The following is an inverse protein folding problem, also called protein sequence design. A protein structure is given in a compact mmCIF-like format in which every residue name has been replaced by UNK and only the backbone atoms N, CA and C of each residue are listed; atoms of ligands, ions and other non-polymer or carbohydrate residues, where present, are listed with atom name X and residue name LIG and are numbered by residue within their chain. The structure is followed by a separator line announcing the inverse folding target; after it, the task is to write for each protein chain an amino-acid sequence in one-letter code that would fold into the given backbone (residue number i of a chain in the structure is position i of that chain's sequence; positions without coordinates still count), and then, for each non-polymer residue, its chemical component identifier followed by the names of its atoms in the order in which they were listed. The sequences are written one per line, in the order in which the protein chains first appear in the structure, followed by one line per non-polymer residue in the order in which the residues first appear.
data_IF_262257071276
#
_entry.id   IF_262257071276
#
_cell.length_a   1.000
_cell.length_b   1.000
_cell.length_c   1.000
_cell.angle_alpha   90.00
_cell.angle_beta   90.00
_cell.angle_gamma   90.00
#
_symmetry.space_group_name_H-M   'P 1'
#
loop_
_entity.id
_entity.type
_entity.pdbx_description
1 polymer ?
#
# COMPACT_ATOMS: atom_id res chain seq x y z
N UNK A 1 65.66 5.29 28.52
CA UNK A 1 64.54 4.97 29.58
C UNK A 1 63.57 5.42 28.06
N UNK A 2 63.55 5.32 26.85
CA UNK A 2 62.83 5.82 25.53
C UNK A 2 62.79 4.60 24.67
N UNK A 3 62.85 3.40 24.83
CA UNK A 3 62.62 2.86 23.73
C UNK A 3 61.58 1.48 24.19
N UNK A 4 61.28 1.81 25.07
CA UNK A 4 60.24 0.78 26.00
C UNK A 4 58.50 1.20 25.63
N UNK A 5 58.56 2.92 25.64
CA UNK A 5 57.54 4.05 25.21
C UNK A 5 57.17 3.66 23.76
N UNK A 6 57.52 3.15 22.56
CA UNK A 6 57.54 3.01 21.02
C UNK A 6 56.89 1.87 21.57
N UNK A 7 56.82 0.75 21.96
CA UNK A 7 56.25 -0.93 22.15
C UNK A 7 54.82 -0.51 22.81
N UNK A 8 54.81 -0.17 23.79
CA UNK A 8 53.46 0.13 24.33
C UNK A 8 52.43 0.82 23.20
N UNK A 9 52.74 2.09 22.20
CA UNK A 9 52.18 2.84 21.39
C UNK A 9 51.85 2.15 20.22
N UNK A 10 52.75 1.12 19.57
CA UNK A 10 52.19 -0.09 18.61
C UNK A 10 51.41 -0.50 18.46
N UNK A 11 51.32 -1.02 19.98
CA UNK A 11 50.24 -2.04 20.07
C UNK A 11 48.90 -1.19 20.75
N UNK A 12 48.46 0.32 21.01
CA UNK A 12 47.29 0.31 20.69
C UNK A 12 46.93 0.89 19.93
N UNK A 13 47.59 1.31 18.86
CA UNK A 13 47.17 1.61 17.22
C UNK A 13 46.51 0.33 16.66
N UNK A 14 47.52 -1.11 17.24
CA UNK A 14 46.74 -2.02 16.23
C UNK A 14 45.59 -2.51 17.24
N UNK A 15 45.44 -2.31 18.52
CA UNK A 15 44.13 -2.70 19.30
C UNK A 15 42.78 -1.87 18.51
N UNK A 16 43.17 -0.53 18.50
CA UNK A 16 42.23 0.34 17.59
C UNK A 16 41.58 0.47 16.60
N UNK A 17 41.81 -0.36 15.94
CA UNK A 17 42.13 -0.74 14.43
C UNK A 17 41.02 -1.74 14.24
N UNK A 18 40.56 -2.97 15.38
CA UNK A 18 39.68 -3.80 14.60
C UNK A 18 38.31 -4.37 15.60
N UNK A 19 38.23 -2.71 15.97
CA UNK A 19 36.23 -2.29 16.40
C UNK A 19 35.76 -1.43 16.04
N UNK A 20 35.73 -1.72 14.73
CA UNK A 20 35.38 -0.58 13.51
C UNK A 20 34.10 -1.79 13.60
N UNK A 21 33.43 -2.24 14.74
CA UNK A 21 31.83 -2.67 13.84
C UNK A 21 31.14 -1.31 13.16
N UNK A 22 30.66 -1.17 11.78
CA UNK A 22 30.16 -0.59 11.07
C UNK A 22 28.92 -0.39 11.36
N UNK A 23 28.58 0.49 12.39
CA UNK A 23 27.61 0.55 13.03
C UNK A 23 26.34 0.78 11.50
N UNK A 24 25.84 -0.08 10.55
CA UNK A 24 24.97 0.10 9.33
C UNK A 24 23.52 0.39 10.42
N UNK A 25 23.56 1.72 10.50
CA UNK A 25 22.29 2.77 10.52
C UNK A 25 21.27 2.47 9.44
N UNK A 26 21.94 1.35 8.30
CA UNK A 26 21.01 0.72 7.37
C UNK A 26 19.64 0.25 7.84
N UNK A 27 18.95 0.41 8.61
CA UNK A 27 17.67 -0.64 8.21
C UNK A 27 17.55 -1.40 7.53
N UNK A 28 17.97 -2.61 8.20
CA UNK A 28 17.68 -3.90 7.15
C UNK A 28 16.51 -4.25 7.26
N UNK A 29 15.72 -4.93 6.02
CA UNK A 29 14.58 -5.74 5.93
C UNK A 29 14.63 -6.73 7.26
N UNK A 30 13.38 -6.67 7.79
CA UNK A 30 13.68 -7.59 9.00
C UNK A 30 13.64 -9.04 8.65
N UNK A 31 14.62 -10.36 8.39
CA UNK A 31 14.24 -11.36 7.92
C UNK A 31 13.10 -12.44 7.89
N UNK A 32 12.17 -12.07 9.38
CA UNK A 32 10.78 -12.72 9.11
C UNK A 32 10.26 -12.26 7.65
N UNK A 33 9.99 -11.42 6.83
CA UNK A 33 9.12 -11.30 6.01
C UNK A 33 9.89 -11.82 4.59
N UNK A 34 11.02 -12.48 4.85
CA UNK A 34 11.40 -12.84 3.23
C UNK A 34 10.71 -14.73 3.64
N UNK A 35 10.96 -15.03 5.36
CA UNK A 35 10.98 -16.34 5.29
C UNK A 35 9.12 -16.57 5.43
N UNK A 36 8.53 -15.27 5.81
CA UNK A 36 6.71 -15.21 5.70
C UNK A 36 6.01 -15.26 3.87
N UNK A 37 6.95 -14.58 2.94
CA UNK A 37 7.60 -15.14 1.56
C UNK A 37 7.57 -16.59 1.13
N UNK A 38 8.64 -16.58 1.48
CA UNK A 38 9.30 -18.52 1.43
C UNK A 38 8.38 -19.14 1.98
N UNK A 39 7.50 -19.39 2.89
CA UNK A 39 6.73 -20.08 3.30
C UNK A 39 4.92 -20.03 2.14
N UNK A 40 4.76 -18.82 2.05
CA UNK A 40 3.49 -18.67 1.09
C UNK A 40 3.71 -19.11 0.32
N UNK A 41 5.19 -18.76 -0.65
CA UNK A 41 5.41 -19.53 -1.74
C UNK A 41 5.49 -21.24 -2.23
N UNK A 42 6.11 -21.48 -1.02
CA UNK A 42 6.35 -23.17 -0.51
C UNK A 42 5.03 -23.79 -0.40
N UNK A 43 3.76 -23.10 -0.16
CA UNK A 43 2.82 -23.52 -0.01
C UNK A 43 1.53 -23.38 -0.77
N UNK A 44 2.25 -22.58 -1.94
CA UNK A 44 1.63 -22.29 -3.14
C UNK A 44 0.03 -21.20 -2.47
N UNK A 45 -0.23 -20.69 -1.50
CA UNK A 45 -1.41 -19.68 -1.40
C UNK A 45 -2.01 -19.15 -2.48
N UNK A 46 -0.92 -18.47 -3.59
CA UNK A 46 -1.33 -17.47 -4.49
C UNK A 46 -0.97 -18.40 -6.03
N UNK A 47 -1.81 -18.52 -6.73
CA UNK A 47 -2.03 -18.63 -7.88
C UNK A 47 -1.67 -17.93 -9.17
N UNK A 48 -0.61 -17.70 -10.02
CA UNK A 48 -0.64 -16.97 -10.71
C UNK A 48 -1.66 -17.06 -11.77
N UNK A 49 -1.83 -16.17 -12.44
CA UNK A 49 -3.38 -15.79 -13.36
C UNK A 49 -2.74 -15.11 -14.32
N UNK A 50 -3.67 -14.15 -15.35
CA UNK A 50 -3.57 -13.17 -16.32
C UNK A 50 -3.30 -12.11 -15.15
N UNK A 51 -4.43 -12.24 -14.42
CA UNK A 51 -4.71 -10.50 -13.50
C UNK A 51 -3.30 -11.02 -12.11
N UNK A 52 -3.18 -12.16 -12.09
CA UNK A 52 -1.95 -12.01 -10.96
C UNK A 52 -0.94 -12.65 -11.30
N UNK A 53 0.27 -11.89 -11.73
CA UNK A 53 1.78 -11.94 -12.82
C UNK A 53 2.80 -11.70 -11.50
N UNK A 54 3.28 -12.89 -11.35
CA UNK A 54 4.59 -12.61 -10.86
C UNK A 54 5.90 -11.42 -11.77
N UNK A 55 6.08 -10.97 -10.59
CA UNK A 55 7.00 -10.11 -11.08
C UNK A 55 8.23 -10.06 -10.22
N UNK A 56 8.95 -9.33 -11.18
CA UNK A 56 10.48 -8.84 -10.87
C UNK A 56 11.05 -8.60 -9.41
N UNK A 57 11.98 -9.78 -8.84
CA UNK A 57 12.26 -8.65 -7.54
C UNK A 57 12.30 -7.32 -7.83
N UNK A 58 11.93 -6.52 -6.62
CA UNK A 58 12.20 -5.32 -6.05
C UNK A 58 13.26 -4.70 -4.87
N UNK A 59 14.40 -4.41 -5.44
CA UNK A 59 15.17 -3.73 -4.67
C UNK A 59 15.05 -2.46 -4.82
N UNK A 60 14.54 -1.61 -3.92
CA UNK A 60 14.73 -0.30 -3.71
C UNK A 60 15.20 0.41 -2.72
N UNK A 61 15.26 2.03 -2.69
CA UNK A 61 15.55 2.95 -1.63
C UNK A 61 15.86 2.38 -0.33
N UNK A 62 17.08 1.87 0.26
CA UNK A 62 17.57 1.07 1.54
C UNK A 62 16.81 0.01 1.77
N UNK A 63 16.00 -1.08 2.80
CA UNK A 63 15.59 -1.97 3.12
C UNK A 63 14.21 -2.48 2.44
N UNK A 64 13.96 -1.00 0.97
CA UNK A 64 12.40 -1.45 0.24
C UNK A 64 12.86 -2.13 -0.41
N UNK A 65 11.59 -3.66 -0.38
CA UNK A 65 11.65 -4.23 -1.47
C UNK A 65 10.96 -5.08 -1.50
N UNK A 66 10.71 -6.11 -2.10
CA UNK A 66 10.47 -7.53 -2.12
C UNK A 66 11.06 -9.01 -3.25
N UNK A 67 11.18 -9.80 -2.85
CA UNK A 67 12.25 -11.02 -3.46
C UNK A 67 11.18 -11.34 -4.84
N UNK A 68 9.98 -11.62 -4.06
CA UNK A 68 9.21 -12.50 -5.08
C UNK A 68 8.05 -11.89 -5.26
N UNK A 69 7.62 -10.69 -5.63
CA UNK A 69 6.14 -9.56 -5.90
C UNK A 69 5.22 -10.41 -7.06
N UNK A 70 4.16 -9.75 -6.91
CA UNK A 70 2.66 -9.88 -7.81
C UNK A 70 2.79 -8.59 -7.87
N UNK A 71 2.15 -8.60 -9.71
CA UNK A 71 1.50 -7.60 -9.95
C UNK A 71 0.39 -7.82 -10.02
N UNK A 72 -0.94 -6.75 -9.39
CA UNK A 72 -2.01 -7.52 -8.96
C UNK A 72 -3.28 -6.70 -9.82
N UNK A 73 -4.13 -6.94 -11.17
CA UNK A 73 -5.04 -5.85 -11.20
C UNK A 73 -6.23 -6.06 -11.38
N UNK A 74 -6.65 -7.84 -10.96
CA UNK A 74 -8.03 -7.99 -10.16
C UNK A 74 -8.00 -9.13 -9.04
N UNK A 75 -8.63 -9.23 -8.47
CA UNK A 75 -8.78 -10.18 -7.38
C UNK A 75 -10.02 -11.28 -7.44
N UNK A 76 -10.40 -12.27 -6.27
CA UNK A 76 -11.44 -13.00 -6.88
C UNK A 76 -11.22 -13.51 -7.92
N UNK A 77 -10.52 -14.32 -8.44
CA UNK A 77 -10.55 -14.94 -9.73
C UNK A 77 -10.83 -14.20 -11.01
N UNK A 78 -11.00 -12.54 -10.45
CA UNK A 78 -11.20 -12.12 -12.03
C UNK A 78 -12.17 -11.11 -12.02
N UNK A 79 -13.24 -11.56 -10.53
CA UNK A 79 -14.50 -10.75 -11.11
C UNK A 79 -13.82 -9.43 -9.82
N UNK A 80 -13.62 -9.24 -9.39
CA UNK A 80 -13.05 -7.56 -8.62
C UNK A 80 -12.17 -6.70 -9.50
N UNK A 81 -12.27 -5.97 -10.47
CA UNK A 81 -11.11 -5.19 -10.70
C UNK A 81 -10.45 -4.13 -9.59
N UNK A 82 -9.20 -3.90 -9.53
CA UNK A 82 -8.00 -3.13 -9.12
C UNK A 82 -8.47 -1.95 -9.65
N UNK A 83 -9.04 -0.37 -8.65
CA UNK A 83 -9.31 0.89 -9.51
C UNK A 83 -7.55 1.30 -9.90
N UNK A 84 -6.65 0.56 -9.35
CA UNK A 84 -5.16 0.92 -9.51
C UNK A 84 -4.50 -0.43 -9.49
N UNK A 85 -2.99 -0.68 -10.24
CA UNK A 85 -2.49 -1.78 -10.28
C UNK A 85 -1.67 -1.84 -8.80
N UNK A 86 -1.90 -2.97 -8.24
CA UNK A 86 -1.12 -3.46 -7.21
C UNK A 86 -0.20 -4.39 -7.03
N UNK A 87 0.60 -3.95 -6.39
CA UNK A 87 2.17 -4.97 -6.25
C UNK A 87 2.20 -5.00 -4.74
N UNK A 88 2.48 -6.58 -4.35
CA UNK A 88 1.75 -7.35 -3.15
C UNK A 88 3.35 -8.57 -3.20
N UNK A 89 3.58 -9.05 -1.85
CA UNK A 89 4.28 -10.19 -1.77
C UNK A 89 3.36 -11.42 -1.23
N UNK A 90 3.52 -12.31 -1.70
CA UNK A 90 3.08 -13.49 -1.52
C UNK A 90 1.79 -13.40 0.04
N UNK A 91 2.67 -13.22 1.00
CA UNK A 91 1.23 -13.47 2.19
C UNK A 91 0.45 -12.29 2.09
N UNK A 92 0.52 -11.29 1.82
CA UNK A 92 -0.44 -9.73 2.03
C UNK A 92 -1.42 -9.95 0.48
N UNK A 93 -1.16 -11.23 -0.17
CA UNK A 93 -1.65 -11.42 -1.60
C UNK A 93 -2.97 -12.33 -1.22
N UNK A 94 -2.47 -13.73 -0.63
CA UNK A 94 -3.40 -14.55 -0.13
C UNK A 94 -4.20 -14.11 1.10
N UNK A 95 -3.66 -13.32 1.72
CA UNK A 95 -4.89 -12.53 2.76
C UNK A 95 -5.70 -11.70 2.40
N UNK A 96 -5.25 -10.33 1.58
CA UNK A 96 -6.11 -9.53 0.33
C UNK A 96 -7.54 -10.70 -0.30
N UNK A 97 -6.93 -12.10 -0.48
CA UNK A 97 -7.71 -12.67 -1.81
C UNK A 97 -9.33 -13.63 -1.02
N UNK A 98 -8.42 -14.20 0.40
CA UNK A 98 -8.91 -14.69 1.35
C UNK A 98 -10.11 -13.30 2.23
N UNK A 99 -9.96 -12.50 2.53
CA UNK A 99 -10.37 -11.03 3.07
C UNK A 99 -11.84 -10.80 2.18
N UNK A 100 -11.29 -10.79 0.68
CA UNK A 100 -12.58 -10.72 -0.22
C UNK A 100 -13.71 -11.70 -0.59
N UNK A 101 -12.97 -13.16 -0.37
CA UNK A 101 -14.21 -13.84 -0.53
C UNK A 101 -15.05 -14.13 0.84
N UNK A 102 -13.64 -14.37 2.01
CA UNK A 102 -14.74 -14.54 3.10
C UNK A 102 -15.69 -13.60 4.00
N UNK A 103 -15.16 -12.29 3.89
CA UNK A 103 -16.18 -11.36 4.48
C UNK A 103 -16.59 -10.23 3.18
N UNK A 104 -15.53 -9.40 2.34
CA UNK A 104 -16.22 -8.26 1.59
C UNK A 104 -17.42 -8.78 0.64
N UNK A 105 -16.87 -10.35 -0.15
CA UNK A 105 -18.44 -10.41 -0.67
C UNK A 105 -19.47 -10.86 -0.22
N UNK A 106 -19.46 -11.24 0.78
CA UNK A 106 -20.59 -11.72 1.79
C UNK A 106 -21.44 -10.24 2.38
N UNK A 107 -20.23 -9.57 3.18
CA UNK A 107 -21.06 -8.14 3.45
C UNK A 107 -21.80 -7.72 2.37
N UNK A 108 -21.32 -7.38 0.64
CA UNK A 108 -21.80 -6.90 0.33
C UNK A 108 -23.08 -7.21 -0.11
N UNK A 109 -22.94 -8.87 -0.45
CA UNK A 109 -24.52 -9.50 -0.50
C UNK A 109 -25.27 -9.31 0.48
N UNK A 110 -25.32 -9.25 1.96
CA UNK A 110 -25.71 -9.21 2.81
C UNK A 110 -26.44 -7.46 3.06
N UNK A 111 -25.72 -6.58 3.04
CA UNK A 111 -25.84 -5.46 2.70
C UNK A 111 -26.47 -4.33 1.88
N UNK A 112 -26.24 -4.71 1.00
CA UNK A 112 -26.65 -4.27 -0.17
C UNK A 112 -27.47 -5.23 -1.79
N UNK A 113 -27.08 -6.46 -1.01
CA UNK A 113 -27.41 -7.38 -2.61
C UNK A 113 -26.76 -7.50 -3.72
N UNK A 114 -25.80 -7.24 -3.77
CA UNK A 114 -24.98 -6.57 -4.56
C UNK A 114 -23.65 -6.89 -4.77
N UNK A 115 -22.64 -7.63 -5.38
CA UNK A 115 -20.97 -8.06 -5.24
C UNK A 115 -20.59 -6.63 -5.66
N UNK A 116 -19.24 -6.73 -4.86
CA UNK A 116 -18.28 -5.63 -4.79
C UNK A 116 -17.76 -6.31 -6.49
N UNK A 117 -17.43 -5.03 -7.07
CA UNK A 117 -17.26 -5.03 -8.58
C UNK A 117 -15.90 -4.53 -8.68
N UNK A 118 -15.14 -3.41 -8.25
CA UNK A 118 -14.37 -2.63 -8.16
C UNK A 118 -13.96 -2.37 -6.44
N UNK A 119 -12.62 -2.40 -6.71
CA UNK A 119 -12.01 -1.81 -5.31
C UNK A 119 -11.06 -1.15 -5.44
N UNK A 120 -10.80 0.71 -5.06
CA UNK A 120 -9.87 1.40 -4.83
C UNK A 120 -8.89 1.51 -3.95
N UNK A 121 -7.94 0.81 -4.12
CA UNK A 121 -6.71 0.39 -3.66
C UNK A 121 -5.31 1.19 -3.33
N UNK A 122 -4.21 1.01 -2.56
CA UNK A 122 -3.23 1.72 -2.76
C UNK A 122 -2.12 0.37 -2.42
N UNK A 123 -0.93 -0.01 -2.49
CA UNK A 123 -0.01 -1.20 -2.09
C UNK A 123 1.19 -0.74 -2.56
N UNK A 124 2.29 -1.34 -2.67
CA UNK A 124 3.48 -0.68 -2.73
C UNK A 124 4.00 0.76 -2.98
N UNK A 125 4.95 1.06 -1.65
CA UNK A 125 5.25 2.43 -1.75
C UNK A 125 6.49 2.18 -0.72
N UNK A 126 7.71 2.73 -1.06
CA UNK A 126 8.82 2.62 0.07
C UNK A 126 8.83 4.41 0.35
N UNK A 127 8.14 4.37 2.11
CA UNK A 127 8.11 5.49 2.71
C UNK A 127 8.05 5.34 4.10
N UNK A 128 8.47 6.03 4.84
CA UNK A 128 7.94 5.73 6.00
C UNK A 128 7.09 6.06 6.73
N UNK A 129 6.75 5.48 7.50
CA UNK A 129 4.83 5.56 8.07
C UNK A 129 4.42 6.77 8.62
N UNK A 130 3.43 6.94 8.28
CA UNK A 130 2.72 8.34 7.97
C UNK A 130 3.22 9.30 6.97
N UNK A 131 3.94 8.38 5.36
CA UNK A 131 4.95 9.58 5.36
C UNK A 131 5.79 10.81 5.71
N UNK A 132 6.04 9.99 6.93
CA UNK A 132 7.46 10.93 8.00
C UNK A 132 8.63 10.47 7.17
N UNK A 133 9.08 11.69 6.95
CA UNK A 133 10.60 11.63 6.73
C UNK A 133 11.34 11.05 8.28
N UNK A 134 12.40 9.79 7.85
CA UNK A 134 13.19 9.37 9.67
C UNK A 134 11.88 8.55 10.17
N UNK A 135 10.92 8.45 10.16
CA UNK A 135 10.04 7.37 10.97
C UNK A 135 10.50 6.28 10.08
N UNK A 136 10.46 4.88 11.21
CA UNK A 136 10.11 3.49 10.93
C UNK A 136 9.31 3.30 9.32
N UNK A 137 9.92 2.52 8.59
CA UNK A 137 9.24 2.23 6.99
C UNK A 137 7.74 1.38 7.68
N UNK A 138 6.88 1.90 6.59
CA UNK A 138 5.67 0.94 6.86
C UNK A 138 5.65 0.11 5.84
N UNK A 139 5.06 -1.08 6.04
CA UNK A 139 4.68 -2.27 5.45
C UNK A 139 4.16 -2.33 3.90
N UNK A 140 4.02 -0.60 3.44
CA UNK A 140 3.81 -0.64 2.29
C UNK A 140 4.92 -0.78 1.60
N UNK A 141 6.07 -0.30 2.44
CA UNK A 141 7.56 -0.47 1.69
C UNK A 141 8.08 -1.96 1.47
N UNK A 142 7.71 -3.16 1.96
CA UNK A 142 7.46 -4.67 1.52
C UNK A 142 6.47 -5.31 0.99
N UNK A 143 5.82 -4.11 0.42
CA UNK A 143 4.41 -4.83 -0.51
C UNK A 143 3.47 -5.59 0.48
N UNK A 144 3.43 -5.52 2.00
CA UNK A 144 3.05 -6.11 3.07
C UNK A 144 1.77 -5.27 3.64
N UNK A 145 1.26 -4.60 2.92
CA UNK A 145 0.17 -3.85 3.31
C UNK A 145 -0.49 -3.73 1.53
N UNK A 146 -2.16 -3.29 1.85
CA UNK A 146 -2.83 -2.46 1.71
C UNK A 146 -3.96 -1.37 2.13
N UNK A 147 -4.25 0.02 1.41
CA UNK A 147 -4.97 0.93 1.63
C UNK A 147 -6.13 0.99 0.80
N UNK A 148 -7.18 0.65 1.45
CA UNK A 148 -8.68 0.49 0.66
C UNK A 148 -9.66 1.71 0.96
N UNK A 149 -9.81 2.39 0.05
CA UNK A 149 -10.21 3.87 0.14
C UNK A 149 -11.69 3.62 -0.76
N UNK A 150 -11.91 2.88 -1.06
CA UNK A 150 -13.44 2.26 -1.68
C UNK A 150 -13.54 0.90 -2.05
N UNK A 151 -15.26 0.68 -2.34
CA UNK A 151 -15.70 -0.13 -2.61
C UNK A 151 -17.06 0.27 -4.10
N UNK A 152 -16.78 -0.24 -5.08
CA UNK A 152 -17.88 -0.28 -6.35
C UNK A 152 -18.60 -1.24 -6.48
N UNK A 153 -19.73 -0.98 -6.33
CA UNK A 153 -20.49 -2.67 -6.30
C UNK A 153 -21.45 -2.85 -7.99
N UNK A 154 -22.06 -3.72 -8.26
CA UNK A 154 -21.74 -3.90 -9.71
C UNK A 154 -23.02 -3.62 -10.41
N UNK A 155 -23.92 -2.70 -9.72
CA UNK A 155 -24.77 -1.88 -10.46
C UNK A 155 -24.32 -0.29 -10.14
N UNK A 156 -23.48 -0.08 -9.84
CA UNK A 156 -22.78 1.20 -9.97
C UNK A 156 -22.83 1.67 -8.75
N UNK A 157 -23.08 1.42 -7.77
CA UNK A 157 -23.39 1.95 -6.30
C UNK A 157 -21.87 2.15 -5.80
N UNK A 158 -21.36 3.67 -5.41
CA UNK A 158 -19.69 3.58 -4.74
C UNK A 158 -20.10 4.10 -3.51
N UNK A 159 -19.46 3.13 -2.08
CA UNK A 159 -19.17 3.32 -0.71
C UNK A 159 -17.51 3.78 -0.82
N UNK A 160 -17.41 4.82 -0.55
CA UNK A 160 -16.37 5.34 0.51
C UNK A 160 -15.81 5.07 1.52
N UNK A 161 -14.76 4.52 1.74
CA UNK A 161 -14.88 4.62 3.08
C UNK A 161 -14.89 6.03 3.92
N UNK A 162 -14.34 6.69 3.42
CA UNK A 162 -14.53 8.29 4.26
C UNK A 162 -15.69 8.99 4.12
N UNK A 163 -16.56 8.60 3.40
CA UNK A 163 -18.21 8.61 3.75
C UNK A 163 -19.20 7.70 3.93
N UNK A 164 -18.89 7.01 3.88
CA UNK A 164 -19.76 5.19 4.37
C UNK A 164 -19.32 5.21 5.83
N UNK A 165 -18.17 5.19 6.39
CA UNK A 165 -18.02 5.60 7.69
C UNK A 165 -19.23 5.83 8.99
N UNK A 166 -19.45 6.71 8.61
CA UNK A 166 -20.58 7.64 9.10
C UNK A 166 -21.82 7.90 7.85
N UNK A 167 -21.78 7.41 7.08
CA UNK A 167 -23.10 7.23 6.19
C UNK A 167 -24.35 6.36 6.07
N UNK A 168 -25.51 6.23 5.25
CA UNK A 168 -26.25 5.58 5.49
C UNK A 168 -26.30 3.11 6.37
N UNK A 169 -26.85 3.56 7.13
CA UNK A 169 -26.76 2.32 8.26
C UNK A 169 -25.85 0.55 7.10
N UNK A 170 -26.85 0.61 5.90
CA UNK A 170 -26.24 -0.07 5.01
C UNK A 170 -24.52 -0.29 4.91
N UNK A 171 -24.37 1.57 4.49
CA UNK A 171 -22.92 1.48 4.12
C UNK A 171 -21.98 1.53 5.43
N UNK A 172 -22.29 2.14 6.84
CA UNK A 172 -21.20 1.80 7.51
C UNK A 172 -21.54 -0.20 8.64
N UNK A 173 -22.64 -0.77 8.34
CA UNK A 173 -22.91 -2.21 8.79
C UNK A 173 -21.98 -3.08 7.90
N UNK A 174 -21.79 -2.49 6.41
CA UNK A 174 -21.02 -3.43 5.49
C UNK A 174 -19.29 -2.87 5.64
N UNK A 175 -19.28 -1.41 6.32
CA UNK A 175 -17.61 -1.45 6.55
C UNK A 175 -16.76 -1.59 7.72
N UNK A 176 -18.48 -2.01 8.38
CA UNK A 176 -17.95 -2.64 10.02
C UNK A 176 -17.46 -4.11 10.00
N UNK A 177 -18.33 -4.90 8.68
CA UNK A 177 -17.92 -6.09 8.63
C UNK A 177 -16.53 -6.49 8.26
N UNK A 178 -16.36 -5.57 6.80
CA UNK A 178 -15.32 -5.89 6.21
C UNK A 178 -14.03 -5.22 7.16
N UNK A 179 -13.86 -4.06 7.98
CA UNK A 179 -13.20 -3.84 8.83
C UNK A 179 -12.59 -5.18 10.26
N UNK A 180 -13.94 -5.54 10.65
CA UNK A 180 -13.56 -7.02 11.91
C UNK A 180 -13.10 -8.08 10.79
N UNK A 181 -13.85 -8.53 9.93
CA UNK A 181 -12.77 -9.35 9.38
C UNK A 181 -11.53 -9.68 8.83
N UNK A 182 -10.83 -7.86 8.32
CA UNK A 182 -9.89 -7.75 8.34
C UNK A 182 -9.27 -7.96 9.73
N UNK A 183 -9.51 -7.12 10.49
CA UNK A 183 -8.80 -7.96 11.86
C UNK A 183 -8.94 -9.34 12.69
N UNK A 184 -9.29 -10.06 11.86
CA UNK A 184 -9.16 -11.63 12.00
C UNK A 184 -7.97 -12.25 11.12
N UNK A 185 -7.68 -11.74 9.97
CA UNK A 185 -6.62 -12.26 9.26
C UNK A 185 -5.16 -11.00 9.42
N UNK A 186 -5.37 -9.43 9.60
CA UNK A 186 -4.34 -9.04 9.34
C UNK A 186 -3.38 -8.61 10.91
N UNK A 187 -2.48 -8.43 10.74
CA UNK A 187 -1.69 -7.84 12.01
C UNK A 187 -2.11 -6.59 12.55
N UNK A 188 -2.46 -5.80 11.49
CA UNK A 188 -2.54 -4.43 12.00
C UNK A 188 -3.67 -4.13 11.09
N UNK A 189 -5.22 -3.42 11.20
CA UNK A 189 -6.25 -2.82 10.93
C UNK A 189 -6.47 -1.29 11.66
N UNK A 190 -6.11 -0.44 10.42
CA UNK A 190 -6.53 0.63 11.00
C UNK A 190 -7.51 1.14 10.37
N UNK A 191 -8.51 1.82 10.71
CA UNK A 191 -9.69 2.23 10.02
C UNK A 191 -9.96 4.11 10.52
N UNK A 192 -11.15 5.03 9.79
CA UNK A 192 -11.35 6.06 10.25
C UNK A 192 -11.70 6.08 12.13
N UNK A 193 -11.47 6.66 12.48
CA UNK A 193 -11.25 6.74 14.51
C UNK A 193 -9.94 6.03 14.77
N UNK A 194 -9.09 5.95 14.22
CA UNK A 194 -7.62 5.33 14.69
C UNK A 194 -6.78 6.29 15.06
N UNK A 195 -6.64 7.35 14.18
CA UNK A 195 -5.71 8.13 14.24
C UNK A 195 -6.23 9.15 13.06
N UNK A 196 -5.70 10.49 12.94
CA UNK A 196 -6.14 11.13 11.47
C UNK A 196 -5.40 10.98 10.39
N UNK A 197 -3.95 10.04 10.26
CA UNK A 197 -4.02 9.88 8.79
C UNK A 197 -4.86 8.39 7.78
N UNK A 198 -5.54 7.99 8.95
CA UNK A 198 -6.51 6.45 8.44
C UNK A 198 -7.85 7.29 8.44
N UNK A 199 -8.05 8.45 8.04
CA UNK A 199 -9.83 9.08 8.10
C UNK A 199 -10.71 8.77 7.19
N UNK A 200 -9.41 8.50 6.02
CA UNK A 200 -10.43 8.14 4.99
C UNK A 200 -10.25 6.58 3.92
N UNK A 201 -9.51 6.02 4.69
CA UNK A 201 -8.77 4.59 4.18
C UNK A 201 -9.09 3.51 5.27
N UNK A 202 -9.21 1.93 4.68
CA UNK A 202 -8.91 1.12 6.00
C UNK A 202 -7.64 0.82 5.23
N UNK A 203 -6.52 0.37 6.46
CA UNK A 203 -4.91 0.22 6.28
C UNK A 203 -5.02 -1.41 6.65
N UNK A 204 -4.60 -2.42 6.13
CA UNK A 204 -4.28 -3.44 6.57
C UNK A 204 -2.89 -3.74 5.93
N UNK A 205 -2.03 -4.84 7.41
CA UNK A 205 -0.66 -4.94 7.25
C UNK A 205 -0.18 -6.14 8.05
N UNK A 206 0.51 -6.94 7.67
CA UNK A 206 1.15 -8.27 8.61
C UNK A 206 1.98 -8.02 9.09
N UNK A 207 2.80 -6.89 9.66
CA UNK A 207 3.49 -6.11 10.46
C UNK A 207 3.79 -6.84 11.41
N UNK A 208 5.15 -7.48 11.96
CA UNK A 208 5.39 -8.73 13.66
C UNK A 208 5.43 -7.51 14.58
N UNK A 209 4.41 -7.47 15.49
CA UNK A 209 4.08 -6.45 16.59
C UNK A 209 5.65 -6.52 17.67
N UNK A 210 5.16 -7.96 17.83
CA UNK A 210 6.19 -8.16 19.27
C UNK A 210 7.25 -9.62 18.56
N UNK A 211 8.22 -10.01 19.44
CA UNK A 211 9.07 -11.17 19.01
C UNK A 211 8.68 -12.21 18.10
N UNK A 212 7.34 -12.97 19.48
CA UNK A 212 6.32 -14.01 19.23
C UNK A 212 5.59 -13.82 17.33
N UNK A 213 5.17 -12.42 16.93
CA UNK A 213 4.14 -12.29 16.07
C UNK A 213 2.84 -12.56 16.25
N UNK A 214 2.32 -12.74 17.71
CA UNK A 214 0.93 -12.44 18.48
C UNK A 214 0.40 -11.18 18.70
N UNK A 215 0.93 -9.80 18.74
CA UNK A 215 0.38 -9.35 18.82
C UNK A 215 -0.36 -8.45 17.88
N UNK A 216 -2.06 -8.36 17.66
CA UNK A 216 -2.17 -7.86 16.92
C UNK A 216 -2.87 -6.24 17.09
N UNK A 217 -3.04 -5.46 15.69
CA UNK A 217 -3.51 -4.34 16.03
C UNK A 217 -4.92 -3.89 15.65
N UNK A 218 -6.05 -3.87 15.92
CA UNK A 218 -7.17 -3.85 15.43
C UNK A 218 -7.56 -2.64 15.69
N UNK A 219 -7.93 -0.97 15.20
CA UNK A 219 -8.27 -0.06 15.96
C UNK A 219 -9.30 0.78 14.53
N UNK A 220 -10.42 1.85 15.18
CA UNK A 220 -10.74 1.89 16.58
C UNK A 220 -11.60 0.68 16.56
N UNK A 221 -11.76 0.83 18.12
CA UNK A 221 -12.42 -0.01 18.81
C UNK A 221 -14.08 0.50 18.56
N UNK A 222 -15.06 -0.41 18.09
CA UNK A 222 -16.42 0.00 17.75
C UNK A 222 -17.03 -0.94 18.31
N UNK A 223 -18.74 -0.46 18.70
CA UNK A 223 -19.46 -1.08 19.35
C UNK A 223 -20.88 -1.33 18.00
N UNK A 224 -20.13 -2.77 17.45
CA UNK A 224 -20.32 -2.99 16.25
C UNK A 224 -20.48 -4.55 16.54
N UNK A 225 -21.93 -5.23 16.28
CA UNK A 225 -22.17 -6.96 16.25
C UNK A 225 -22.60 -6.84 15.08
N UNK A 226 -21.63 -7.92 14.43
CA UNK A 226 -21.09 -8.79 13.09
C UNK A 226 -22.19 -9.49 12.71
N UNK A 227 -23.06 -8.76 11.76
CA UNK A 227 -24.14 -10.07 11.07
C UNK A 227 -23.93 -10.91 10.69
N UNK A 228 -22.40 -11.32 9.24
CA UNK A 228 -21.76 -12.50 8.73
C UNK A 228 -21.77 -13.27 9.36
N UNK A 229 -22.28 -14.56 9.59
CA UNK A 229 -22.31 -15.79 10.42
C UNK A 229 -23.12 -16.11 11.58
N UNK A 230 -23.99 -14.71 11.56
CA UNK A 230 -25.03 -14.85 12.62
C UNK A 230 -26.12 -16.09 12.56
N UNK A 231 -26.32 -16.54 13.34
CA UNK A 231 -27.57 -17.45 13.32
C UNK A 231 -28.69 -17.00 13.29
N UNK A 232 -29.25 -15.48 13.67
CA UNK A 232 -30.31 -14.56 14.07
C UNK A 232 -29.88 -13.51 12.84
N UNK A 233 -29.61 -13.25 11.44
CA UNK A 233 -29.42 -12.00 10.85
C UNK A 233 -30.50 -10.91 11.41
N UNK A 234 -30.24 -9.91 11.79
CA UNK A 234 -31.33 -8.58 11.58
C UNK A 234 -31.68 -8.28 10.80
N UNK A 235 -32.96 -8.02 10.11
CA UNK A 235 -33.75 -7.94 9.07
C UNK A 235 -33.40 -6.05 8.47
N UNK A 236 -32.54 -5.96 7.67
CA UNK A 236 -32.12 -4.77 6.64
C UNK A 236 -32.95 -3.98 6.16
N UNK A 237 -32.89 -2.96 5.70
CA UNK A 237 -33.45 -2.53 4.99
C UNK A 237 -32.78 -1.50 3.67
N UNK A 238 -32.63 -2.47 2.62
CA UNK A 238 -31.87 -2.52 1.68
C UNK A 238 -32.19 -1.42 1.24
N UNK A 239 -30.99 -0.13 0.67
CA UNK A 239 -31.11 1.02 0.45
C UNK A 239 -31.28 0.51 -1.35
N UNK A 240 -32.74 1.16 -1.42
CA UNK A 240 -33.20 1.39 -3.38
C UNK A 240 -32.23 1.40 -3.67
N UNK A 241 -31.44 0.68 -5.25
CA UNK A 241 -30.17 1.14 -5.52
C UNK A 241 -31.28 2.54 -6.12
N UNK A 242 -29.96 3.48 -6.51
CA UNK A 242 -30.80 5.07 -7.31
C UNK A 242 -31.25 4.45 -8.42
N UNK A 243 -32.03 4.88 -8.98
CA UNK A 243 -33.21 4.61 -9.84
C UNK A 243 -31.86 5.16 -11.43
N UNK A 244 -31.50 4.41 -12.11
CA UNK A 244 -30.64 4.62 -13.16
C UNK A 244 -31.76 5.62 -14.61
N UNK A 245 -30.79 7.19 -13.55
CA UNK A 245 -31.22 8.11 -15.01
C UNK A 245 -30.64 7.68 -16.15
N UNK A 246 -31.16 7.22 -17.73
CA UNK A 246 -30.40 6.92 -18.67
C UNK A 246 -29.48 8.35 -18.91
N UNK A 247 -28.21 8.13 -19.52
CA UNK A 247 -26.80 9.01 -19.48
C UNK A 247 -27.71 10.19 -20.84
N UNK A 248 -27.56 11.46 -20.43
CA UNK A 248 -27.98 12.22 -21.50
C UNK A 248 -27.85 11.84 -22.53
N UNK A 249 -28.30 11.44 -23.72
CA UNK A 249 -27.95 11.66 -24.76
C UNK A 249 -26.80 12.35 -25.39
N UNK A 250 -25.51 11.48 -25.33
CA UNK A 250 -24.37 12.14 -25.86
C UNK A 250 -24.30 13.04 -27.00
N UNK A 251 -23.88 14.15 -26.31
CA UNK A 251 -23.95 15.44 -27.37
C UNK A 251 -23.22 14.72 -29.15
N UNK A 252 -23.99 15.76 -29.90
CA UNK A 252 -23.52 15.28 -31.43
C UNK A 252 -21.52 14.93 -31.28
N UNK A 253 -21.24 14.15 -31.24
CA UNK A 253 -19.98 14.61 -31.87
C UNK A 253 -19.39 14.87 -32.64
N UNK A 254 -18.82 16.15 -33.07
CA UNK A 254 -18.28 17.22 -34.06
C UNK A 254 -17.41 16.01 -34.67
N UNK A 255 -17.60 15.90 -35.20
CA UNK A 255 -16.60 15.16 -36.54
C UNK A 255 -16.25 16.20 -37.01
N UNK A 256 -14.82 16.47 -37.01
CA UNK A 256 -14.26 17.49 -38.13
C UNK A 256 -13.89 16.58 -38.54
N UNK A 257 -14.45 17.42 -40.13
CA UNK A 257 -14.45 16.82 -41.28
C UNK A 257 -13.83 17.01 -41.95
N UNK A 258 -12.20 16.33 -42.32
CA UNK A 258 -10.75 16.62 -42.58
C UNK A 258 -11.19 17.50 -44.16
N UNK A 259 -11.13 18.47 -44.29
CA UNK A 259 -10.84 19.60 -45.40
C UNK A 259 -9.70 19.52 -46.57
N UNK A 260 -9.85 18.73 -47.10
CA UNK A 260 -8.42 18.56 -48.01
C UNK A 260 -7.88 19.34 -48.68
N UNK A 261 -8.64 20.71 -48.31
CA UNK A 261 -8.06 21.81 -49.17
C UNK A 261 -8.41 23.05 -48.55
N UNK A 262 -7.74 23.50 -47.26
CA UNK A 262 -7.42 24.46 -46.78
C UNK A 262 -7.71 25.59 -46.82
N UNK A 263 -9.11 26.23 -47.45
CA UNK A 263 -9.90 27.29 -47.86
C UNK A 263 -10.81 27.93 -47.34
N UNK A 264 -10.93 28.30 -45.97
CA UNK A 264 -11.91 29.61 -45.35
C UNK A 264 -11.17 30.39 -44.66
N UNK A 265 -11.03 31.94 -44.47
CA UNK A 265 -11.25 32.39 -43.06
C UNK A 265 -12.58 32.77 -42.88
N UNK A 266 -12.55 33.51 -41.70
CA UNK A 266 -13.30 34.03 -41.16
C UNK A 266 -14.60 33.30 -40.39
N UNK A 267 -14.45 32.82 -38.82
CA UNK A 267 -15.73 33.50 -38.08
C UNK A 267 -14.78 33.93 -37.08
N UNK A 268 -15.94 35.36 -37.34
CA UNK A 268 -15.39 36.98 -36.19
C UNK A 268 -15.69 36.90 -34.94
N UNK A 269 -15.42 36.83 -33.89
CA UNK A 269 -15.37 37.68 -32.78
C UNK A 269 -17.05 37.49 -31.86
N UNK A 270 -17.48 36.67 -31.44
CA UNK A 270 -18.07 36.59 -30.36
C UNK A 270 -17.65 37.32 -29.09
N UNK A 271 -18.12 38.60 -28.87
CA UNK A 271 -17.66 40.15 -27.80
C UNK A 271 -18.51 39.10 -26.35
N UNK A 272 -18.10 39.10 -25.69
CA UNK A 272 -18.71 38.51 -24.22
C UNK A 272 -18.56 39.87 -23.66
N UNK A 273 -19.74 40.25 -22.17
CA UNK A 273 -19.20 41.60 -21.67
C UNK A 273 -18.59 41.30 -20.47
N UNK A 274 -17.53 42.62 -20.47
CA UNK A 274 -16.31 42.11 -19.56
C UNK A 274 -17.08 42.99 -17.88
N UNK A 275 -17.15 42.20 -16.94
CA UNK A 275 -17.18 42.54 -15.86
C UNK A 275 -15.98 43.81 -15.46
N UNK A 276 -15.74 44.92 -14.71
CA UNK A 276 -14.76 45.66 -14.52
C UNK A 276 -13.53 45.35 -13.26
N UNK A 277 -13.03 45.13 -13.74
CA UNK A 277 -11.58 45.04 -12.65
C UNK A 277 -10.75 46.30 -12.42
N UNK A 278 -10.81 46.17 -10.43
CA UNK A 278 -10.42 47.40 -9.99
C UNK A 278 -8.39 47.54 -10.11
N UNK A 279 -8.35 48.79 -10.29
CA UNK A 279 -6.70 49.25 -10.59
C UNK A 279 -5.94 48.65 -9.34
N UNK A 280 -4.45 47.62 -10.14
CA UNK A 280 -3.69 47.67 -8.96
C UNK A 280 -2.36 48.97 -8.95
N UNK A 281 -1.81 48.99 -8.11
CA UNK A 281 -1.01 50.07 -7.93
C UNK A 281 0.41 49.86 -8.51
N UNK A 282 1.21 51.02 -8.84
CA UNK A 282 2.54 50.54 -9.90
C UNK A 282 3.61 50.19 -8.61
N UNK A 283 4.56 49.62 -9.37
CA UNK A 283 5.77 49.21 -8.71
C UNK A 283 7.10 50.10 -8.32
N UNK A 284 7.76 49.19 -7.22
CA UNK A 284 9.18 49.78 -7.63
C UNK A 284 10.06 48.96 -7.62
N UNK A 285 11.48 49.26 -8.54
CA UNK A 285 12.03 48.09 -8.82
C UNK A 285 13.17 47.85 -7.89
N UNK A 286 14.01 46.88 -7.40
CA UNK A 286 15.06 46.41 -7.10
C UNK A 286 16.19 45.78 -7.72
N UNK A 287 17.67 45.96 -7.58
CA UNK A 287 18.55 45.64 -8.79
C UNK A 287 19.25 44.28 -8.19
N UNK A 288 19.56 43.55 -9.33
CA UNK A 288 20.53 43.02 -9.60
C UNK A 288 21.38 42.28 -8.80
N UNK A 289 21.33 40.89 -8.62
CA UNK A 289 22.49 40.45 -8.06
C UNK A 289 23.09 39.07 -9.19
N UNK A 290 23.65 38.81 -9.83
CA UNK A 290 24.86 38.08 -10.86
C UNK A 290 24.64 36.64 -9.99
N UNK A 291 24.58 35.67 -10.31
CA UNK A 291 24.53 34.12 -10.12
C UNK A 291 25.86 33.64 -10.63
N UNK A 292 26.73 32.96 -9.71
CA UNK A 292 28.25 32.58 -9.94
C UNK A 292 27.81 31.00 -10.91
N UNK A 293 29.11 30.65 -11.43
CA UNK A 293 28.78 29.87 -12.41
C UNK A 293 29.29 28.49 -11.57
N UNK A 294 28.68 27.36 -12.45
CA UNK A 294 28.97 26.12 -11.47
C UNK A 294 30.82 25.18 -11.97
N UNK A 295 31.29 24.90 -11.04
CA UNK A 295 32.97 24.08 -11.10
C UNK A 295 32.42 22.98 -11.53
N UNK A 296 33.82 22.86 -12.06
CA UNK A 296 33.63 21.31 -12.77
C UNK A 296 34.13 20.53 -11.84
N UNK A 297 33.43 19.03 -12.37
CA UNK A 297 33.93 17.64 -11.16
C UNK A 297 35.46 17.18 -11.37
N UNK A 298 35.44 16.53 -10.38
CA UNK A 298 36.84 15.57 -10.89
C UNK A 298 36.66 14.65 -11.44
N UNK A 299 36.92 13.59 -12.12
CA UNK A 299 36.57 12.15 -13.18
C UNK A 299 36.85 11.17 -12.04
N UNK A 300 36.13 10.04 -12.27
CA UNK A 300 36.45 8.99 -11.86
C UNK A 300 37.29 7.96 -11.73
N UNK A 301 38.02 7.52 -11.11
CA UNK A 301 39.01 6.17 -11.97
C UNK A 301 38.10 4.90 -12.24
N UNK A 302 38.40 4.15 -12.58
CA UNK A 302 37.98 2.59 -13.70
C UNK A 302 37.82 2.25 -12.56
N UNK A 303 36.93 1.04 -12.43
CA UNK A 303 36.88 -0.26 -11.58
C UNK A 303 38.27 -1.16 -11.89
N UNK A 304 38.80 -1.76 -10.35
CA UNK A 304 39.54 -2.78 -10.72
C UNK A 304 38.65 -3.87 -10.73
N UNK A 305 38.62 -5.12 -11.71
CA UNK A 305 38.32 -6.57 -11.58
C UNK A 305 39.08 -7.23 -10.49
N UNK A 306 38.20 -7.67 -9.18
CA UNK A 306 38.64 -8.86 -8.26
C UNK A 306 38.06 -10.04 -8.46
N UNK A 307 38.87 -10.72 -8.41
CA UNK A 307 38.89 -12.38 -8.75
C UNK A 307 38.19 -12.97 -7.40
N UNK A 308 37.49 -13.69 -8.07
CA UNK A 308 36.63 -15.03 -6.97
C UNK A 308 37.60 -16.34 -6.19
N UNK A 309 37.16 -16.15 -4.81
CA UNK A 309 37.96 -17.37 -4.26
C UNK A 309 36.94 -18.45 -3.63
N UNK A 310 36.95 -19.48 -3.16
CA UNK A 310 35.72 -19.96 -3.21
C UNK A 310 35.32 -20.45 -1.70
N UNK A 311 34.26 -21.13 -2.32
CA UNK A 311 33.41 -22.23 -1.39
C UNK A 311 33.44 -22.50 0.13
N UNK A 312 32.32 -22.38 1.29
CA UNK A 312 32.79 -23.63 2.26
C UNK A 312 31.46 -23.98 2.12
N UNK A 313 31.34 -24.88 2.68
CA UNK A 313 29.90 -25.64 2.82
C UNK A 313 28.88 -25.24 4.40
N UNK A 314 27.51 -25.70 3.88
CA UNK A 314 26.54 -25.11 5.30
C UNK A 314 26.10 -26.56 6.01
N UNK A 315 27.15 -26.64 7.29
CA UNK A 315 26.47 -27.77 8.34
C UNK A 315 25.53 -26.93 9.06
N UNK A 316 24.15 -27.54 9.65
CA UNK A 316 23.39 -27.30 10.73
C UNK A 316 21.93 -27.13 10.22
N UNK A 317 21.28 -28.30 10.14
CA UNK A 317 20.07 -27.52 10.13
C UNK A 317 19.10 -27.79 11.41
N UNK A 318 18.26 -27.11 12.08
CA UNK A 318 17.49 -27.69 13.32
C UNK A 318 16.15 -27.63 12.92
N UNK A 319 15.56 -28.30 12.62
CA UNK A 319 14.19 -28.48 12.44
C UNK A 319 12.91 -27.24 12.89
N UNK A 320 12.22 -26.79 11.91
CA UNK A 320 10.51 -25.46 12.59
C UNK A 320 9.67 -26.85 13.44
N UNK A 321 9.86 -26.43 14.15
CA UNK A 321 8.06 -26.46 14.99
C UNK A 321 7.15 -25.92 14.36
N UNK A 322 5.96 -27.45 14.23
CA UNK A 322 4.72 -27.35 13.38
C UNK A 322 3.73 -26.62 14.15
N UNK A 323 3.32 -25.07 13.08
CA UNK A 323 2.53 -24.41 13.22
C UNK A 323 0.98 -25.52 12.88
N UNK A 324 0.14 -25.85 14.02
CA UNK A 324 -0.79 -26.44 14.05
C UNK A 324 -1.95 -25.55 14.55
N UNK A 325 -3.02 -24.69 13.74
CA UNK A 325 -4.07 -23.68 14.51
C UNK A 325 -4.47 -24.15 15.78
N UNK A 326 -4.89 -23.24 16.60
CA UNK A 326 -5.82 -23.12 17.92
C UNK A 326 -7.41 -23.48 17.32
N UNK A 327 -7.98 -24.40 17.62
CA UNK A 327 -9.22 -24.71 16.93
C UNK A 327 -9.99 -23.22 17.73
N UNK A 328 -11.68 -23.08 17.12
CA UNK A 328 -12.25 -22.52 17.86
C UNK A 328 -12.58 -23.00 19.03
N UNK A 329 -12.35 -21.54 19.63
CA UNK A 329 -12.89 -21.43 21.00
C UNK A 329 -13.90 -20.19 21.29
N UNK A 330 -15.27 -20.74 21.02
CA UNK A 330 -16.57 -20.01 21.26
C UNK A 330 -16.74 -19.68 23.00
N UNK A 331 -16.87 -18.23 22.98
CA UNK A 331 -16.74 -17.82 24.62
C UNK A 331 -17.10 -16.22 24.61
N UNK A 332 -18.15 -15.60 24.93
CA UNK A 332 -18.10 -14.43 24.98
C UNK A 332 -17.10 -13.45 25.28
N UNK A 333 -16.82 -12.40 24.80
CA UNK A 333 -15.59 -11.77 24.99
C UNK A 333 -16.41 -10.02 25.82
N UNK A 334 -16.45 -9.71 26.94
CA UNK A 334 -16.84 -8.53 27.34
C UNK A 334 -15.57 -7.30 27.43
#
# INVERSE_FOLDING_TARGET
MWRSVLAFSALALFGAGLTGCAINKFERRDAWRDQAEQVCLAKKLVEPTEFVVPAKEIDGPGPCGMTQPFRVTRLGGGAVILKQKMTLGCPALAEAEAWLADTIQPAAALYFGQPVAEINAGSYACRGRNNQVGAKLSEHSFGNAIDVMSFKLADGYVITVKGGWRGTEAEQGFLREVFLGACQRFTTVLAPGSNVFHYDHIHVDLARHDPRGLKRICQPLIKFTPQLGSDNPRPMSRPRPPERQPAPPQAPVDIEEDDPYGASPTSRAARAPARPRAPARPVAPSAYASAPAPRPMPARPAPRVAAALPGEDPGGFEEPLSLAAPGLSSGPIY
#
